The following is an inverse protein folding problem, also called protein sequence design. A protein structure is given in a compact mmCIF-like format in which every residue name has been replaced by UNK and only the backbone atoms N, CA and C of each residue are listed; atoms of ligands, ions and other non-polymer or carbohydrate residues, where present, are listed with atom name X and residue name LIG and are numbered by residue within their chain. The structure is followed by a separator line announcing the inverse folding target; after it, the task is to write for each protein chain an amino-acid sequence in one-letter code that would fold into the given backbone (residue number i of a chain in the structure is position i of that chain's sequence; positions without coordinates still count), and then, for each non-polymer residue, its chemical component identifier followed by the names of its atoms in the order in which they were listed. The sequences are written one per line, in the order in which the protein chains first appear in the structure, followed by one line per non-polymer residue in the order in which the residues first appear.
data_IF_280466431606
#
_entry.id   IF_280466431606
#
_cell.length_a   1.000
_cell.length_b   1.000
_cell.length_c   1.000
_cell.angle_alpha   90.00
_cell.angle_beta   90.00
_cell.angle_gamma   90.00
#
_symmetry.space_group_name_H-M   'P 1'
#
loop_
_entity.id
_entity.type
_entity.pdbx_description
1 polymer ?
#
# COMPACT_ATOMS: atom_id res chain seq x y z
N UNK A 1 7.92 3.26 8.03
CA UNK A 1 8.45 2.22 8.46
C UNK A 1 7.89 1.23 7.74
N UNK A 2 8.68 -0.15 6.98
CA UNK A 2 7.65 -1.18 6.55
C UNK A 2 6.38 -1.55 6.74
N UNK A 3 5.03 -1.66 6.12
CA UNK A 3 3.98 -1.22 6.65
C UNK A 3 2.90 -1.84 5.95
N UNK A 4 2.04 -2.50 7.19
CA UNK A 4 1.03 -3.99 6.25
C UNK A 4 0.47 -3.61 4.94
N UNK A 5 0.41 -4.62 4.31
CA UNK A 5 -0.49 -4.13 2.52
C UNK A 5 -1.81 -3.86 3.02
N UNK A 6 -2.28 -4.80 3.98
CA UNK A 6 -3.85 -4.97 4.26
C UNK A 6 -4.53 -3.71 4.91
N UNK A 7 -3.58 -3.04 5.81
CA UNK A 7 -3.79 -1.67 6.50
C UNK A 7 -4.20 -0.61 5.74
N UNK A 8 -3.32 -0.85 4.50
CA UNK A 8 -3.90 0.23 2.79
C UNK A 8 -5.38 0.06 2.55
N UNK A 9 -5.81 -1.11 2.79
CA UNK A 9 -7.33 -1.63 2.12
C UNK A 9 -7.93 -0.75 2.80
N UNK A 10 -7.74 -0.70 4.19
CA UNK A 10 -8.60 -0.33 5.32
C UNK A 10 -8.85 1.33 4.93
N UNK A 11 -7.72 1.57 4.56
CA UNK A 11 -7.37 3.10 4.95
C UNK A 11 -7.87 3.86 3.16
N UNK A 12 -8.06 3.18 2.28
CA UNK A 12 -8.65 3.70 0.85
C UNK A 12 -9.89 3.20 0.75
N UNK A 13 -10.33 4.24 -0.06
CA UNK A 13 -11.54 3.67 -1.17
C UNK A 13 -11.51 3.30 -2.81
N UNK A 14 -12.07 2.94 -3.00
CA UNK A 14 -11.74 2.44 -4.73
C UNK A 14 -12.83 3.45 -5.32
N UNK A 15 -12.08 3.80 -6.31
CA UNK A 15 -12.61 5.30 -7.06
C UNK A 15 -12.64 5.17 -8.61
N UNK A 16 -13.62 5.35 -9.39
CA UNK A 16 -13.92 5.82 -11.10
C UNK A 16 -13.88 6.73 -11.18
N UNK A 17 -13.39 7.73 -11.90
CA UNK A 17 -13.93 9.36 -12.30
C UNK A 17 -13.86 9.81 -11.01
N UNK A 18 -12.94 9.29 -9.89
CA UNK A 18 -12.81 9.95 -8.32
C UNK A 18 -14.17 9.81 -7.53
N UNK A 19 -15.38 9.74 -7.71
CA UNK A 19 -16.25 9.07 -7.11
C UNK A 19 -16.40 7.74 -6.53
N UNK A 20 -16.45 7.50 -5.04
CA UNK A 20 -16.59 6.09 -4.64
C UNK A 20 -17.42 5.47 -5.29
N UNK A 21 -16.83 3.98 -5.68
CA UNK A 21 -17.93 2.73 -6.34
C UNK A 21 -19.01 2.79 -5.42
N UNK A 22 -20.20 2.18 -5.64
CA UNK A 22 -21.17 2.18 -4.89
C UNK A 22 -21.62 0.80 -4.99
N UNK A 23 -22.16 0.16 -3.68
CA UNK A 23 -22.67 -1.38 -3.81
C UNK A 23 -21.39 -2.58 -3.91
N UNK A 24 -19.95 -2.50 -3.50
CA UNK A 24 -19.27 -2.90 -3.25
C UNK A 24 -18.92 -3.76 -1.84
N UNK A 25 -19.07 -4.57 -1.90
CA UNK A 25 -18.82 -5.60 -0.64
C UNK A 25 -17.36 -4.95 0.46
N UNK A 26 -17.79 -4.57 1.73
CA UNK A 26 -16.95 -3.87 2.24
C UNK A 26 -16.97 -4.41 3.84
N UNK A 27 -15.68 -4.46 4.29
CA UNK A 27 -14.61 -4.03 4.17
C UNK A 27 -14.40 -4.58 2.69
N UNK A 28 -13.33 -4.16 1.78
CA UNK A 28 -12.10 -4.32 0.98
C UNK A 28 -11.31 -5.23 1.99
N UNK A 29 -10.19 -6.16 1.14
CA UNK A 29 -9.55 -6.77 2.09
C UNK A 29 -8.64 -7.69 0.92
N UNK A 30 -7.50 -8.35 1.44
CA UNK A 30 -6.76 -9.06 0.60
C UNK A 30 -7.44 -9.93 -0.20
N UNK A 31 -8.30 -10.72 0.49
CA UNK A 31 -8.96 -11.78 0.07
C UNK A 31 -10.39 -11.74 -0.66
N UNK A 32 -10.56 -10.42 -0.67
CA UNK A 32 -11.96 -9.85 -1.56
C UNK A 32 -11.51 -9.25 -2.38
N UNK A 33 -10.31 -8.14 -2.55
CA UNK A 33 -9.48 -6.99 -3.80
C UNK A 33 -10.19 -7.43 -5.00
N UNK A 34 -9.59 -8.63 -5.82
CA UNK A 34 -10.02 -8.80 -6.52
C UNK A 34 -11.65 -9.10 -7.10
N UNK A 35 -12.06 -8.76 -6.56
CA UNK A 35 -14.24 -8.42 -7.02
C UNK A 35 -14.23 -7.40 -7.58
N UNK A 36 -13.45 -5.96 -7.40
CA UNK A 36 -13.12 -4.69 -8.08
C UNK A 36 -12.93 -5.05 -9.96
N UNK A 37 -12.44 -6.67 -10.35
CA UNK A 37 -12.10 -6.80 -11.50
C UNK A 37 -13.58 -7.02 -12.23
N UNK A 38 -13.99 -7.30 -11.71
CA UNK A 38 -15.82 -7.35 -12.28
C UNK A 38 -15.82 -5.76 -13.18
N UNK A 39 -15.27 -4.87 -12.71
CA UNK A 39 -15.59 -3.57 -13.45
C UNK A 39 -14.95 -3.79 -14.63
N UNK A 40 -14.02 -4.41 -15.33
CA UNK A 40 -13.57 -4.41 -16.36
C UNK A 40 -12.53 -4.00 -16.90
N UNK A 41 -12.53 -3.03 -17.81
CA UNK A 41 -11.58 -1.64 -18.67
C UNK A 41 -11.75 -0.63 -18.35
N UNK A 42 -12.46 -0.59 -16.90
CA UNK A 42 -12.77 0.61 -15.92
C UNK A 42 -11.44 1.06 -15.12
N UNK A 43 -10.65 2.18 -15.10
CA UNK A 43 -9.71 2.34 -14.25
C UNK A 43 -10.24 2.67 -12.86
N UNK A 44 -9.62 1.63 -11.89
CA UNK A 44 -10.07 1.59 -10.67
C UNK A 44 -8.73 2.52 -9.88
N UNK A 45 -8.84 3.30 -8.86
CA UNK A 45 -7.98 3.26 -7.91
C UNK A 45 -8.44 3.64 -6.51
N UNK A 46 -7.13 2.82 -5.97
CA UNK A 46 -7.63 2.83 -4.57
C UNK A 46 -7.18 4.63 -4.16
N UNK A 47 -8.03 5.08 -3.53
CA UNK A 47 -7.80 6.43 -2.92
C UNK A 47 -7.54 6.59 -1.66
N UNK A 48 -6.78 7.19 -0.88
CA UNK A 48 -6.57 7.18 0.54
C UNK A 48 -7.86 8.19 1.16
N UNK A 49 -8.01 7.60 2.19
CA UNK A 49 -9.18 8.38 2.91
C UNK A 49 -8.50 9.65 3.78
N UNK A 50 -7.17 9.66 4.39
CA UNK A 50 -6.79 10.43 4.79
C UNK A 50 -5.72 11.42 4.18
N UNK A 51 -5.35 12.71 3.89
CA UNK A 51 -4.53 13.30 3.01
C UNK A 51 -2.98 13.39 3.74
N UNK A 52 -1.92 13.89 3.34
CA UNK A 52 -0.57 14.12 3.72
C UNK A 52 -0.55 14.75 5.12
N UNK A 53 -1.18 16.01 5.02
CA UNK A 53 -1.30 17.18 5.69
C UNK A 53 -1.82 16.87 6.89
N UNK A 54 -2.88 15.38 7.64
CA UNK A 54 -3.82 15.15 8.23
C UNK A 54 -2.92 15.32 9.75
N UNK A 55 -3.88 16.07 10.42
CA UNK A 55 -3.52 16.23 11.80
C UNK A 55 -4.45 15.72 13.22
N UNK A 56 -4.29 15.00 14.02
CA UNK A 56 -2.64 14.16 14.10
C UNK A 56 -2.34 13.61 12.98
N UNK A 57 -0.97 13.06 12.31
CA UNK A 57 -0.99 12.30 11.23
C UNK A 57 -1.39 10.94 11.90
N UNK A 58 -1.64 10.23 10.91
CA UNK A 58 -2.32 8.63 11.03
C UNK A 58 -1.41 7.89 11.37
N UNK A 59 -1.94 7.07 12.40
CA UNK A 59 -0.83 5.82 13.12
C UNK A 59 -0.54 4.95 12.35
N UNK A 60 -1.45 4.52 10.97
CA UNK A 60 -0.79 3.95 9.75
C UNK A 60 0.04 4.18 9.10
N UNK A 61 0.28 5.70 8.92
CA UNK A 61 1.43 6.04 8.04
C UNK A 61 2.93 6.07 8.38
N UNK A 62 2.99 5.54 9.87
CA UNK A 62 4.16 5.18 10.47
C UNK A 62 4.60 3.75 10.44
N UNK A 63 3.94 3.01 9.72
CA UNK A 63 4.34 1.42 9.65
C UNK A 63 4.37 0.59 10.67
N UNK A 64 5.45 -0.76 10.92
CA UNK A 64 5.37 -1.59 11.96
C UNK A 64 7.29 -1.25 11.77
N UNK A 65 7.66 -1.24 13.21
CA UNK A 65 8.94 -0.38 13.43
C UNK A 65 9.34 -2.49 13.86
N UNK A 66 10.59 -3.21 12.88
CA UNK A 66 10.97 -4.27 12.70
C UNK A 66 11.29 -4.55 14.63
N UNK A 67 11.34 -5.96 14.82
CA UNK A 67 11.82 -6.61 16.19
C UNK A 67 13.77 -6.23 15.76
N UNK A 68 13.99 -6.78 16.97
CA UNK A 68 16.22 -7.30 16.53
C UNK A 68 16.57 -7.95 15.70
N UNK A 69 15.68 -8.62 15.38
CA UNK A 69 15.57 -9.57 14.14
C UNK A 69 15.25 -9.19 12.84
N UNK A 70 14.50 -8.18 12.61
CA UNK A 70 14.04 -7.29 11.73
C UNK A 70 13.45 -7.85 11.33
N UNK A 71 12.10 -8.47 12.00
CA UNK A 71 10.86 -8.89 11.87
C UNK A 71 9.66 -7.90 12.10
N UNK A 72 8.80 -7.33 11.81
CA UNK A 72 7.66 -6.44 11.48
C UNK A 72 6.42 -7.76 11.97
N UNK A 73 6.65 -7.32 13.26
CA UNK A 73 5.36 -8.63 14.30
C UNK A 73 3.90 -7.40 13.87
N UNK A 74 3.27 -8.80 13.34
CA UNK A 74 1.95 -8.60 12.95
C UNK A 74 1.78 -7.56 11.87
N UNK A 75 2.17 -7.88 11.05
CA UNK A 75 2.43 -7.23 9.67
C UNK A 75 2.99 -7.91 8.81
N UNK A 76 2.66 -8.07 7.49
CA UNK A 76 2.78 -8.38 5.96
C UNK A 76 3.04 -7.16 5.58
N UNK A 77 4.54 -6.94 5.71
CA UNK A 77 5.17 -5.66 5.14
C UNK A 77 6.09 -5.74 3.42
N UNK A 78 5.90 -7.14 3.44
CA UNK A 78 6.82 -7.63 1.98
C UNK A 78 5.57 -8.86 1.16
N UNK A 79 6.15 -8.66 0.06
CA UNK A 79 5.93 -9.42 -1.04
C UNK A 79 6.90 -10.46 -1.55
N UNK A 80 7.13 -11.28 -1.89
CA UNK A 80 8.31 -12.01 -2.36
C UNK A 80 7.50 -12.67 -3.95
N UNK A 81 7.86 -12.11 -4.84
CA UNK A 81 7.92 -12.78 -6.35
C UNK A 81 8.38 -13.68 -6.75
N UNK A 82 8.06 -14.79 -6.98
CA UNK A 82 9.69 -15.80 -7.82
C UNK A 82 9.09 -16.26 -9.11
N UNK A 83 10.20 -16.37 -9.91
CA UNK A 83 9.97 -16.90 -10.99
C UNK A 83 10.73 -18.01 -11.59
N UNK A 84 10.38 -19.50 -11.30
CA UNK A 84 11.35 -20.47 -11.62
C UNK A 84 10.97 -20.75 -13.43
N UNK A 85 12.83 -20.97 -13.80
CA UNK A 85 12.92 -20.89 -15.12
C UNK A 85 12.92 -22.69 -15.40
N UNK A 86 12.43 -23.22 -14.46
CA UNK A 86 12.98 -25.08 -14.57
C UNK A 86 14.21 -25.64 -14.98
N UNK A 87 15.22 -24.67 -14.90
CA UNK A 87 16.52 -25.38 -15.23
C UNK A 87 17.55 -24.63 -14.30
N UNK A 88 17.75 -24.79 -13.09
CA UNK A 88 17.65 -24.50 -11.72
C UNK A 88 18.56 -23.42 -11.60
N UNK A 89 17.81 -22.37 -12.33
CA UNK A 89 17.72 -20.62 -11.98
C UNK A 89 16.32 -20.25 -11.92
N UNK A 90 16.11 -19.51 -10.77
CA UNK A 90 15.05 -18.61 -10.24
C UNK A 90 15.67 -17.16 -10.05
N UNK A 91 14.34 -16.05 -10.54
CA UNK A 91 14.65 -14.84 -10.34
C UNK A 91 13.50 -14.96 -9.04
N UNK A 92 14.04 -13.63 -8.22
CA UNK A 92 13.09 -13.22 -7.44
C UNK A 92 13.48 -11.81 -7.23
N UNK A 93 12.05 -11.67 -6.65
CA UNK A 93 11.85 -10.16 -6.23
C UNK A 93 11.02 -9.44 -5.57
N UNK A 94 11.67 -8.68 -4.57
CA UNK A 94 11.46 -8.19 -3.42
C UNK A 94 10.69 -6.68 -3.23
N UNK A 95 9.68 -7.49 -2.78
CA UNK A 95 8.94 -6.02 -2.28
C UNK A 95 8.56 -5.60 -1.42
N UNK A 96 8.51 -4.57 -1.12
CA UNK A 96 8.60 -3.61 0.79
C UNK A 96 7.31 -2.56 0.47
N UNK A 97 6.09 -2.59 1.52
CA UNK A 97 5.15 -1.60 1.23
C UNK A 97 5.72 -0.34 2.37
N UNK A 98 5.39 0.76 2.17
CA UNK A 98 5.37 1.99 2.92
C UNK A 98 4.18 2.68 2.58
N UNK A 99 3.34 2.98 4.00
CA UNK A 99 2.26 3.44 4.11
C UNK A 99 2.47 5.24 3.45
N UNK A 100 3.33 5.62 3.97
CA UNK A 100 4.01 7.33 3.64
C UNK A 100 5.47 7.00 3.35
N UNK A 101 5.75 8.38 2.22
CA UNK A 101 7.13 7.92 1.86
C UNK A 101 7.22 9.94 2.12
N UNK A 102 8.65 10.39 2.97
CA UNK A 102 8.74 11.54 2.88
C UNK A 102 9.34 12.55 1.83
N UNK A 103 9.13 13.40 2.04
CA UNK A 103 9.96 14.05 0.34
C UNK A 103 11.26 14.50 0.76
N UNK A 104 12.20 14.47 -0.57
CA UNK A 104 13.50 15.20 -0.13
C UNK A 104 13.54 16.60 -0.24
N UNK A 105 14.39 16.66 0.87
CA UNK A 105 14.59 18.26 1.75
C UNK A 105 15.82 18.88 0.57
N UNK A 106 15.63 19.84 -0.17
CA UNK A 106 16.91 20.32 -1.35
C UNK A 106 16.63 21.46 -1.04
N UNK A 107 17.84 22.23 -0.29
CA UNK A 107 18.01 23.77 -0.28
C UNK A 107 17.09 24.60 0.65
N UNK A 108 16.54 23.39 1.99
CA UNK A 108 15.77 23.81 2.82
C UNK A 108 14.02 23.90 2.37
N UNK A 109 13.84 23.72 0.53
CA UNK A 109 12.84 23.07 0.74
C UNK A 109 12.08 21.57 0.22
N UNK A 110 11.02 21.53 1.20
CA UNK A 110 10.31 19.92 0.96
C UNK A 110 9.62 19.60 -0.51
N UNK A 111 10.33 17.79 -1.04
CA UNK A 111 9.74 18.22 -2.35
C UNK A 111 8.93 16.61 -2.32
N UNK A 112 8.09 17.01 -1.86
CA UNK A 112 6.96 15.96 -1.93
C UNK A 112 6.31 14.91 -1.17
N UNK A 113 5.40 15.16 -0.16
CA UNK A 113 5.11 13.81 0.50
C UNK A 113 4.15 13.11 -0.38
N UNK A 114 4.21 11.60 0.10
CA UNK A 114 3.27 10.52 -0.86
C UNK A 114 2.56 9.89 0.31
N UNK A 115 1.28 9.35 0.34
CA UNK A 115 0.78 8.26 0.85
C UNK A 115 0.44 6.94 0.39
N UNK A 116 0.52 6.00 0.10
CA UNK A 116 0.31 4.95 -0.20
C UNK A 116 1.55 4.55 -1.04
N UNK A 117 2.69 4.57 -1.23
CA UNK A 117 3.98 4.18 -2.18
C UNK A 117 4.29 3.02 -1.69
N UNK A 118 4.12 2.28 -3.08
CA UNK A 118 4.10 0.77 -3.57
C UNK A 118 4.97 0.48 -4.22
#
# INVERSE_FOLDING_TARGET
MPSDIGQQLVHTTPMVDHKPIQGLQSPLNLDNLDSLNSLGNTSVYLTSLEGINASPQPAWFKGTAPDQQGKTNGAVSSMIIIRDHNNGTVDAFYFYFYAYNEGNTVLGMEFGDHVGDW
#
